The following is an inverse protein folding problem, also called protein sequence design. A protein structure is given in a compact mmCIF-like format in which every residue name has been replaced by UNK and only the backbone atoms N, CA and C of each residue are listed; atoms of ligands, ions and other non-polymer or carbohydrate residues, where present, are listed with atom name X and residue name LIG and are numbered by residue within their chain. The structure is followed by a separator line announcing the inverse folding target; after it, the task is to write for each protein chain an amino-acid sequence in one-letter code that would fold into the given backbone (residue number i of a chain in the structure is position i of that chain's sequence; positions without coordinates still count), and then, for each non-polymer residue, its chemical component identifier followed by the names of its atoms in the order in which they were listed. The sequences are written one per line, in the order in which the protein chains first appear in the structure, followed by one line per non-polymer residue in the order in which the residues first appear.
data_IF_236652617206
#
_entry.id   IF_236652617206
#
_cell.length_a   1.000
_cell.length_b   1.000
_cell.length_c   1.000
_cell.angle_alpha   90.00
_cell.angle_beta   90.00
_cell.angle_gamma   90.00
#
_symmetry.space_group_name_H-M   'P 1'
#
loop_
_entity.id
_entity.type
_entity.pdbx_description
1 polymer ?
#
# COMPACT_ATOMS: atom_id res chain seq x y z
N UNK A 1 -8.19 -6.60 -18.79
CA UNK A 1 -7.71 -6.44 -17.34
C UNK A 1 -6.63 -7.38 -17.04
N UNK A 2 -5.73 -6.90 -15.91
CA UNK A 2 -4.77 -7.79 -15.55
C UNK A 2 -5.39 -8.83 -14.13
N UNK A 3 -4.87 -10.25 -13.49
CA UNK A 3 -5.00 -10.55 -12.52
C UNK A 3 -4.36 -9.86 -11.70
N UNK A 4 -3.72 -9.06 -11.52
CA UNK A 4 -2.66 -8.25 -10.77
C UNK A 4 -3.85 -7.10 -10.44
N UNK A 5 -4.53 -6.46 -11.23
CA UNK A 5 -5.21 -5.26 -11.29
C UNK A 5 -6.64 -5.68 -10.42
N UNK A 6 -7.02 -6.96 -10.71
CA UNK A 6 -8.46 -7.49 -9.75
C UNK A 6 -7.57 -7.72 -8.26
N UNK A 7 -6.30 -8.03 -8.32
CA UNK A 7 -6.28 -8.61 -6.62
C UNK A 7 -5.89 -7.23 -5.84
N UNK A 8 -5.38 -6.20 -6.66
CA UNK A 8 -5.07 -4.59 -5.75
C UNK A 8 -6.34 -3.93 -6.18
N UNK A 9 -7.68 -4.19 -7.01
CA UNK A 9 -8.74 -4.09 -6.49
C UNK A 9 -9.60 -4.59 -5.12
N UNK A 10 -9.53 -6.15 -4.97
CA UNK A 10 -10.48 -6.30 -4.01
C UNK A 10 -9.30 -6.18 -2.61
N UNK A 11 -8.07 -6.35 -2.66
CA UNK A 11 -7.40 -5.94 -1.94
C UNK A 11 -7.51 -4.57 -0.71
N UNK A 12 -7.63 -3.38 -2.09
CA UNK A 12 -7.78 -2.12 -1.33
C UNK A 12 -9.29 -1.59 -0.94
N UNK A 13 -10.19 -2.47 -1.93
CA UNK A 13 -11.42 -2.33 -0.89
C UNK A 13 -11.52 -3.12 -0.11
N UNK A 14 -11.33 -3.61 0.61
CA UNK A 14 -11.06 -4.21 1.87
C UNK A 14 -10.34 -3.71 3.54
N UNK A 15 -9.52 -2.43 2.69
CA UNK A 15 -8.65 -1.66 3.46
C UNK A 15 -9.40 -0.56 3.52
N UNK A 16 -10.51 -0.15 2.57
CA UNK A 16 -11.54 1.18 2.58
C UNK A 16 -12.23 0.94 3.24
N UNK A 17 -12.77 -0.02 3.57
CA UNK A 17 -13.80 -0.88 3.93
C UNK A 17 -13.77 -2.10 4.75
N UNK A 18 -13.64 -2.66 5.80
CA UNK A 18 -13.60 -3.51 6.60
C UNK A 18 -14.67 -4.77 6.12
N UNK A 19 -15.89 -4.69 6.10
CA UNK A 19 -16.92 -5.71 5.83
C UNK A 19 -16.50 -6.02 4.48
N UNK A 20 -15.77 -4.98 3.42
CA UNK A 20 -15.81 -5.93 2.46
C UNK A 20 -14.15 -6.53 2.35
N UNK A 21 -13.55 -7.07 3.13
CA UNK A 21 -12.94 -7.60 3.48
C UNK A 21 -12.99 -8.88 2.39
N UNK A 22 -11.76 -9.75 1.90
CA UNK A 22 -11.19 -10.38 1.12
C UNK A 22 -10.78 -11.44 1.58
N UNK A 23 -10.80 -12.73 1.87
CA UNK A 23 -9.62 -13.79 2.24
C UNK A 23 -9.36 -13.76 0.83
N UNK A 24 -8.27 -14.47 0.57
CA UNK A 24 -7.45 -15.00 -0.57
C UNK A 24 -8.60 -16.42 -1.04
N UNK A 25 -9.07 -17.04 -0.24
CA UNK A 25 -9.36 -17.91 -0.73
C UNK A 25 -11.39 -17.09 -1.55
N UNK A 26 -11.75 -16.03 -0.86
CA UNK A 26 -12.58 -15.18 -1.52
C UNK A 26 -12.03 -14.28 -2.94
N UNK A 27 -10.69 -14.16 -2.95
CA UNK A 27 -10.42 -13.26 -4.13
C UNK A 27 -9.98 -14.36 -5.34
N UNK A 28 -10.03 -15.92 -4.82
CA UNK A 28 -9.77 -16.97 -5.91
C UNK A 28 -11.17 -17.39 -6.33
N UNK A 29 -12.07 -17.33 -5.35
CA UNK A 29 -13.28 -17.70 -5.77
C UNK A 29 -13.90 -16.38 -6.88
N UNK A 30 -13.62 -15.35 -6.86
CA UNK A 30 -14.06 -13.91 -7.47
C UNK A 30 -13.36 -13.89 -9.01
N UNK A 31 -11.93 -14.58 -8.47
CA UNK A 31 -10.97 -14.25 -9.98
C UNK A 31 -11.61 -15.60 -10.94
N UNK A 32 -12.32 -16.89 -10.19
CA UNK A 32 -12.82 -18.03 -11.21
C UNK A 32 -14.45 -17.30 -11.88
N UNK A 33 -15.02 -16.58 -11.00
CA UNK A 33 -15.90 -15.72 -11.85
C UNK A 33 -16.07 -15.13 -13.35
N UNK A 34 -14.89 -14.07 -12.90
CA UNK A 34 -14.14 -13.02 -13.67
C UNK A 34 -13.77 -14.21 -15.00
N UNK A 35 -13.26 -15.09 -14.62
CA UNK A 35 -12.90 -16.13 -16.14
C UNK A 35 -13.98 -16.80 -16.78
N UNK A 36 -15.09 -17.06 -16.07
CA UNK A 36 -16.27 -17.50 -16.10
C UNK A 36 -16.75 -16.73 -17.14
N UNK A 37 -16.85 -15.55 -16.98
CA UNK A 37 -17.41 -14.10 -17.78
C UNK A 37 -16.12 -13.91 -18.88
N UNK A 38 -15.44 -14.77 -19.10
CA UNK A 38 -14.54 -14.20 -20.06
C UNK A 38 -13.68 -12.86 -19.78
N UNK A 39 -13.75 -12.49 -18.96
CA UNK A 39 -12.38 -11.40 -18.59
C UNK A 39 -11.21 -11.36 -18.97
N UNK A 40 -10.76 -11.99 -17.93
CA UNK A 40 -9.29 -13.07 -17.95
C UNK A 40 -9.28 -14.76 -17.96
N UNK A 41 -8.53 -15.31 -18.54
CA UNK A 41 -8.56 -16.75 -19.12
C UNK A 41 -8.77 -17.74 -17.28
N UNK A 42 -9.13 -18.63 -17.51
CA UNK A 42 -9.03 -19.61 -16.66
C UNK A 42 -7.74 -19.98 -16.16
N UNK A 43 -6.51 -20.32 -17.20
CA UNK A 43 -5.15 -20.64 -16.69
C UNK A 43 -4.33 -19.37 -16.07
N UNK A 44 -4.71 -18.39 -16.09
CA UNK A 44 -4.39 -16.87 -15.39
C UNK A 44 -4.79 -17.21 -14.07
N UNK A 45 -6.23 -17.75 -13.62
CA UNK A 45 -6.27 -18.03 -11.95
C UNK A 45 -5.49 -18.30 -11.09
N UNK A 46 -4.89 -17.50 -10.11
CA UNK A 46 -3.48 -18.54 -9.40
C UNK A 46 -4.44 -19.16 -8.05
N UNK A 47 -3.42 -20.02 -7.77
CA UNK A 47 -3.95 -21.00 -6.73
C UNK A 47 -4.57 -19.75 -5.31
N UNK A 48 -4.96 -20.38 -4.34
CA UNK A 48 -4.79 -19.52 -3.20
C UNK A 48 -3.66 -19.36 -2.44
N UNK A 49 -2.61 -20.34 -2.49
CA UNK A 49 -1.43 -20.14 -1.74
C UNK A 49 -0.43 -18.87 -2.60
N UNK A 50 -0.81 -18.52 -3.81
CA UNK A 50 -0.40 -17.63 -4.06
C UNK A 50 -0.71 -16.33 -4.35
N UNK A 51 -2.02 -16.37 -3.96
CA UNK A 51 -3.05 -15.30 -3.43
C UNK A 51 -2.05 -14.79 -1.98
N UNK A 52 -1.91 -15.92 -1.05
CA UNK A 52 -1.78 -15.73 0.69
C UNK A 52 -0.42 -14.61 0.45
N UNK A 53 0.69 -15.41 -0.66
CA UNK A 53 1.87 -14.69 -0.78
C UNK A 53 1.89 -13.58 -1.40
N UNK A 54 0.77 -13.30 -2.30
CA UNK A 54 0.84 -11.64 -2.61
C UNK A 54 0.14 -11.07 -1.60
N UNK A 55 -1.06 -11.25 -1.09
CA UNK A 55 -1.42 -10.57 -0.32
C UNK A 55 -0.19 -9.99 0.82
N UNK A 56 0.26 -10.95 1.54
CA UNK A 56 1.46 -10.91 2.47
C UNK A 56 2.54 -9.78 1.80
N UNK A 57 2.94 -9.65 0.43
CA UNK A 57 4.10 -8.96 0.00
C UNK A 57 3.45 -7.60 0.05
N UNK A 58 2.42 -7.46 -0.73
CA UNK A 58 1.73 -6.28 -0.87
C UNK A 58 1.15 -5.40 0.24
N UNK A 59 0.80 -6.30 1.36
CA UNK A 59 0.36 -5.20 2.51
C UNK A 59 1.72 -4.85 3.48
N UNK A 60 3.09 -6.11 2.96
CA UNK A 60 4.30 -5.23 3.40
C UNK A 60 4.78 -4.02 2.47
N UNK A 61 4.84 -4.13 1.29
CA UNK A 61 5.28 -2.83 0.15
C UNK A 61 4.18 -1.91 0.88
N UNK A 62 3.37 -1.70 0.71
CA UNK A 62 1.96 -0.41 1.56
C UNK A 62 2.72 0.30 2.45
N UNK A 63 3.00 -0.49 3.82
CA UNK A 63 3.51 -0.22 5.06
C UNK A 63 4.54 0.07 4.63
N UNK A 64 5.57 -0.19 3.66
CA UNK A 64 7.11 0.18 3.42
C UNK A 64 7.05 2.06 3.04
N UNK A 65 6.02 1.84 1.76
CA UNK A 65 5.53 3.02 1.02
C UNK A 65 5.54 4.34 2.18
N UNK A 66 4.04 3.45 2.90
CA UNK A 66 3.53 4.50 4.03
C UNK A 66 4.84 4.91 4.89
N UNK A 67 5.68 4.53 5.75
CA UNK A 67 6.81 5.13 6.28
C UNK A 67 7.63 5.57 5.20
N UNK A 68 7.88 5.76 4.28
CA UNK A 68 9.22 6.38 3.17
C UNK A 68 8.48 7.48 2.90
N UNK A 69 7.27 7.65 3.36
CA UNK A 69 6.27 8.84 2.95
C UNK A 69 6.58 9.83 3.86
N UNK A 70 6.34 9.07 5.21
CA UNK A 70 6.17 9.77 6.41
C UNK A 70 7.85 10.30 7.07
N UNK A 71 9.07 9.98 6.43
CA UNK A 71 10.17 10.03 6.34
C UNK A 71 10.51 11.34 5.26
N UNK A 72 10.05 11.22 4.92
CA UNK A 72 9.95 12.06 3.61
C UNK A 72 9.55 13.25 3.90
N UNK A 73 8.14 13.40 4.80
CA UNK A 73 7.46 14.85 4.75
C UNK A 73 8.20 15.45 6.18
N UNK A 74 8.42 14.42 7.38
CA UNK A 74 9.11 14.85 8.36
C UNK A 74 10.43 15.40 7.64
N UNK A 75 11.08 15.25 6.39
CA UNK A 75 12.19 15.53 6.33
C UNK A 75 12.08 17.48 5.24
N UNK A 76 10.85 17.30 4.78
CA UNK A 76 10.61 18.44 4.17
C UNK A 76 9.96 19.52 4.73
N UNK A 77 9.17 19.14 6.34
CA UNK A 77 8.85 20.15 6.91
C UNK A 77 10.02 20.81 7.77
N UNK A 78 11.29 19.78 8.01
CA UNK A 78 12.28 20.52 8.78
C UNK A 78 13.18 21.40 7.85
N UNK A 79 13.44 21.21 6.61
CA UNK A 79 14.41 21.53 6.17
C UNK A 79 13.29 23.13 5.66
N UNK A 80 12.01 23.34 5.63
CA UNK A 80 10.77 24.20 5.36
C UNK A 80 11.46 24.85 6.62
N UNK A 81 11.40 24.42 8.19
CA UNK A 81 11.39 25.35 9.27
C UNK A 81 13.08 25.94 8.94
N UNK A 82 14.07 24.65 8.81
CA UNK A 82 15.60 25.53 8.84
C UNK A 82 15.75 27.13 7.97
N UNK A 83 15.13 26.08 6.48
CA UNK A 83 14.82 27.87 5.81
C UNK A 83 14.39 29.41 6.55
N UNK A 84 13.13 28.76 7.32
CA UNK A 84 12.47 29.55 7.83
C UNK A 84 13.41 30.89 9.24
N UNK A 85 13.68 29.39 9.49
CA UNK A 85 15.22 30.01 10.85
C UNK A 85 16.26 30.67 10.39
N UNK A 86 16.71 30.01 9.21
CA UNK A 86 17.54 31.31 7.91
C UNK A 86 17.74 32.76 8.58
N UNK A 87 16.58 32.79 7.74
CA UNK A 87 15.75 34.21 7.34
C UNK A 87 15.81 35.07 8.42
N UNK A 88 15.07 34.48 9.19
CA UNK A 88 15.22 35.08 10.65
C UNK A 88 16.43 34.85 11.41
N UNK A 89 17.39 36.04 11.68
CA UNK A 89 18.88 35.95 12.49
C UNK A 89 18.66 35.73 14.18
N UNK A 90 18.00 34.11 14.42
CA UNK A 90 17.92 33.79 15.77
C UNK A 90 18.48 32.34 15.83
N UNK A 91 19.70 32.27 16.36
CA UNK A 91 20.60 31.14 16.49
C UNK A 91 19.86 30.68 17.72
N UNK A 92 18.85 29.09 17.12
CA UNK A 92 18.85 28.17 17.89
C UNK A 92 19.13 26.77 18.13
N UNK A 93 20.06 26.62 18.93
CA UNK A 93 20.79 25.30 19.51
C UNK A 93 19.74 24.30 19.26
N UNK A 94 19.17 23.22 18.57
CA UNK A 94 18.57 22.43 18.73
C UNK A 94 19.40 21.13 19.68
N UNK A 95 19.40 20.93 20.70
CA UNK A 95 19.56 19.58 21.71
C UNK A 95 18.59 18.77 21.26
N UNK A 96 19.38 17.87 20.50
CA UNK A 96 19.21 16.26 20.72
C UNK A 96 18.86 15.84 21.87
N UNK A 97 17.58 15.06 22.00
CA UNK A 97 17.86 14.72 23.51
C UNK A 97 17.87 13.09 23.34
N UNK A 98 18.31 12.60 23.89
CA UNK A 98 18.03 10.59 24.48
C UNK A 98 17.11 10.36 24.25
#
# INVERSE_FOLDING_TARGET
MTVKTYLEGFFLAGNLNKTDRMSAKDMVIQLKKIAEEGEIQESEVPEIKTVEGWITRYSASLRKEAAEQRVMDGSRDQESWLELVKGLKIVVKYSAKE
#
